data_IF_722399590613
#
_entry.id   IF_722399590613
#
_cell.length_a   1.000
_cell.length_b   1.000
_cell.length_c   1.000
_cell.angle_alpha   90.00
_cell.angle_beta   90.00
_cell.angle_gamma   90.00
#
_symmetry.space_group_name_H-M   'P 1'
#
loop_
_entity.id
_entity.type
_entity.pdbx_description
1 polymer ?
#
# COMPACT_ATOMS: atom_id res chain seq x y z
N UNK A 1 -3.86 1.08 -5.98
CA UNK A 1 -2.54 0.98 -5.76
C UNK A 1 -2.15 2.02 -6.70
N UNK A 2 -0.63 2.40 -6.05
CA UNK A 2 0.24 3.75 -6.99
C UNK A 2 0.56 2.99 -7.57
N UNK A 3 0.40 3.64 -8.76
CA UNK A 3 1.40 3.38 -10.26
C UNK A 3 2.93 2.93 -10.60
N UNK A 4 3.44 3.61 -9.63
CA UNK A 4 4.68 3.24 -9.99
C UNK A 4 5.07 1.80 -8.96
N UNK A 5 4.01 1.50 -7.80
CA UNK A 5 4.30 0.01 -7.28
C UNK A 5 3.62 -1.30 -8.63
N UNK A 6 2.34 -1.10 -9.38
CA UNK A 6 2.07 -1.34 -9.93
C UNK A 6 3.27 -1.44 -11.38
N UNK A 7 3.98 -0.96 -11.46
CA UNK A 7 4.91 -1.16 -12.55
C UNK A 7 6.28 -1.96 -12.22
N UNK A 8 6.43 -1.56 -10.76
CA UNK A 8 7.42 -2.36 -10.14
C UNK A 8 6.90 -4.18 -10.02
N UNK A 9 5.95 -3.92 -9.90
CA UNK A 9 5.29 -5.74 -9.64
C UNK A 9 5.32 -6.17 -10.83
N UNK A 10 4.87 -5.96 -11.86
CA UNK A 10 4.53 -6.00 -13.47
C UNK A 10 5.61 -6.63 -13.79
N UNK A 11 7.05 -6.07 -13.46
CA UNK A 11 8.62 -5.98 -13.83
C UNK A 11 8.79 -7.25 -13.33
N UNK A 12 8.54 -7.36 -12.16
CA UNK A 12 8.76 -8.33 -11.14
C UNK A 12 8.22 -10.17 -11.20
N UNK A 13 7.12 -9.77 -11.45
CA UNK A 13 6.44 -10.98 -11.93
C UNK A 13 7.26 -11.14 -13.33
N UNK A 14 7.00 -10.39 -14.32
CA UNK A 14 7.66 -10.77 -15.50
C UNK A 14 8.93 -11.65 -15.32
N UNK A 15 9.87 -11.21 -14.56
CA UNK A 15 11.31 -11.56 -14.15
C UNK A 15 11.46 -12.80 -13.20
N UNK A 16 10.24 -13.34 -12.59
CA UNK A 16 10.10 -14.18 -11.57
C UNK A 16 10.97 -13.68 -10.45
N UNK A 17 10.97 -12.52 -10.25
CA UNK A 17 11.98 -12.30 -9.00
C UNK A 17 10.73 -12.37 -7.42
N UNK A 18 11.04 -13.27 -6.85
CA UNK A 18 10.52 -14.01 -5.55
C UNK A 18 10.11 -12.70 -4.98
N UNK A 19 11.92 -12.40 -4.44
CA UNK A 19 12.44 -11.30 -3.87
C UNK A 19 11.72 -9.82 -3.72
N UNK A 20 11.78 -9.75 -4.95
CA UNK A 20 11.51 -8.31 -5.33
C UNK A 20 9.38 -8.48 -5.45
N UNK A 21 8.65 -9.22 -5.30
CA UNK A 21 7.40 -9.16 -5.19
C UNK A 21 7.14 -9.14 -3.81
N UNK A 22 7.81 -9.87 -3.15
CA UNK A 22 7.79 -9.73 -1.39
C UNK A 22 7.97 -8.45 -0.87
N UNK A 23 8.83 -7.79 -1.18
CA UNK A 23 9.13 -6.78 -0.85
C UNK A 23 8.39 -5.51 -0.87
N UNK A 24 7.72 -5.62 -2.47
CA UNK A 24 6.75 -4.85 -2.77
C UNK A 24 5.38 -4.64 -2.52
N UNK A 25 5.09 -5.80 -2.11
CA UNK A 25 3.85 -6.37 -1.22
C UNK A 25 3.95 -5.83 -0.07
N UNK A 26 4.60 -6.09 0.75
CA UNK A 26 5.24 -5.19 2.05
C UNK A 26 5.09 -3.53 2.14
N UNK A 27 6.00 -3.06 1.16
CA UNK A 27 5.73 -1.72 0.60
C UNK A 27 3.90 -1.19 0.28
N UNK A 28 3.40 -2.52 -0.20
CA UNK A 28 1.95 -2.05 -0.59
C UNK A 28 1.39 -2.28 0.74
N UNK A 29 1.52 -2.65 1.81
CA UNK A 29 0.85 -2.80 3.20
C UNK A 29 1.00 -1.65 3.97
N UNK A 30 2.83 -1.45 4.35
CA UNK A 30 2.86 -0.08 4.66
C UNK A 30 2.34 1.26 3.68
N UNK A 31 2.28 1.70 2.93
CA UNK A 31 1.90 2.52 2.33
C UNK A 31 0.07 2.74 2.24
N UNK A 32 -0.76 1.06 2.45
CA UNK A 32 -1.81 1.35 2.63
C UNK A 32 -2.17 1.56 4.25
N UNK A 33 -1.64 1.27 5.26
CA UNK A 33 -1.23 1.55 6.67
C UNK A 33 -1.28 2.95 6.77
N UNK A 34 -0.57 3.90 6.18
CA UNK A 34 -0.32 5.08 6.48
C UNK A 34 -1.30 6.00 6.09
N UNK A 35 -2.68 5.41 4.88
CA UNK A 35 -3.32 6.11 4.58
C UNK A 35 -4.46 6.01 5.67
N UNK A 36 -4.73 4.62 5.99
CA UNK A 36 -5.95 4.25 7.13
C UNK A 36 -5.42 5.12 8.13
N UNK A 37 -3.72 5.09 8.54
CA UNK A 37 -3.77 6.05 10.06
C UNK A 37 -3.78 7.49 9.34
N UNK A 38 -4.53 7.69 8.29
CA UNK A 38 -4.54 9.57 7.91
C UNK A 38 -5.60 9.31 8.26
N UNK A 39 -5.87 8.92 9.68
CA UNK A 39 -7.59 9.44 10.75
C UNK A 39 -7.75 10.97 10.22
N UNK A 40 -8.71 11.40 9.61
CA UNK A 40 -8.62 12.47 9.07
C UNK A 40 -8.78 13.71 10.12
N UNK A 41 -7.86 14.20 10.82
CA UNK A 41 -7.84 14.97 12.16
C UNK A 41 -9.18 16.23 11.94
N UNK A 42 -9.33 16.36 10.39
CA UNK A 42 -10.46 17.29 10.27
C UNK A 42 -11.63 16.26 10.24
N UNK A 43 -11.88 15.55 10.01
CA UNK A 43 -13.29 14.48 10.34
C UNK A 43 -13.32 13.38 11.42
N UNK A 44 -13.14 13.81 12.65
CA UNK A 44 -13.64 13.16 14.04
C UNK A 44 -14.77 12.01 13.37
N UNK A 45 -14.40 10.60 14.13
CA UNK A 45 -16.06 9.64 13.89
C UNK A 45 -17.33 10.24 14.30
N UNK A 46 -17.77 10.45 14.18
CA UNK A 46 -19.24 10.82 14.79
C UNK A 46 -19.50 9.73 16.25
N UNK A 47 -18.74 10.03 17.02
CA UNK A 47 -19.49 9.29 17.94
C UNK A 47 -21.10 8.82 17.91
N UNK A 48 -21.60 8.08 18.28
CA UNK A 48 -22.97 7.59 18.22
C UNK A 48 -23.21 7.02 19.38
N UNK A 49 -24.16 7.79 20.36
CA UNK A 49 -24.42 7.36 21.58
C UNK A 49 -24.53 6.30 22.25
#
# INVERSE_FOLDING_TARGET
>A
MPDWLCKQLKRAFYNRDVQSIVMLNEAYYRYRQRRDSHYDWSNPPHTVP
#
